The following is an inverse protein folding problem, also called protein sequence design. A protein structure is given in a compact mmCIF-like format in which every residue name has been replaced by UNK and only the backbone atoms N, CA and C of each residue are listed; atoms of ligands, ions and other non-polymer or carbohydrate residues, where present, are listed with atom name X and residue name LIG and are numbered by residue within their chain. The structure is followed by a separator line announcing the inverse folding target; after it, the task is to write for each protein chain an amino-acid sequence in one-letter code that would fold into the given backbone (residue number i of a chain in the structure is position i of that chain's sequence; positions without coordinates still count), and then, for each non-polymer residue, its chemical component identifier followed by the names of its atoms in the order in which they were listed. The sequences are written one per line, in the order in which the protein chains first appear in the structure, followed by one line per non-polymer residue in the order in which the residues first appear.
data_IF_574554171161
#
_entry.id   IF_574554171161
#
_cell.length_a   1.000
_cell.length_b   1.000
_cell.length_c   1.000
_cell.angle_alpha   90.00
_cell.angle_beta   90.00
_cell.angle_gamma   90.00
#
_symmetry.space_group_name_H-M   'P 1'
#
loop_
_entity.id
_entity.type
_entity.pdbx_description
1 polymer ?
#
# COMPACT_ATOMS: atom_id res chain seq x y z
N UNK A 1 -2.83 14.19 21.34
CA UNK A 1 -2.00 12.98 21.16
C UNK A 1 -0.79 13.99 20.53
N UNK A 2 0.36 13.57 20.92
CA UNK A 2 2.07 14.31 20.07
C UNK A 2 2.07 13.42 19.03
N UNK A 3 2.92 14.63 18.08
CA UNK A 3 2.69 14.16 16.62
C UNK A 3 3.97 13.18 16.15
N UNK A 4 3.81 12.75 15.37
CA UNK A 4 4.82 11.76 14.57
C UNK A 4 6.43 12.31 15.04
N UNK A 5 7.18 11.62 15.72
CA UNK A 5 8.54 11.68 15.71
C UNK A 5 9.24 11.28 14.76
N UNK A 6 9.69 11.79 14.03
CA UNK A 6 10.48 10.99 13.10
C UNK A 6 12.12 11.53 13.34
N UNK A 7 13.03 10.33 13.01
CA UNK A 7 14.08 10.04 12.91
C UNK A 7 15.14 11.18 12.27
N UNK A 8 16.36 11.19 12.25
CA UNK A 8 16.83 12.35 11.66
C UNK A 8 17.51 12.01 10.37
N UNK A 9 16.86 12.52 9.27
CA UNK A 9 17.20 11.72 8.00
C UNK A 9 19.03 11.85 7.43
N UNK A 10 19.99 12.72 8.36
CA UNK A 10 20.94 12.43 8.17
C UNK A 10 21.57 11.26 9.01
N UNK A 11 21.37 10.40 9.91
CA UNK A 11 21.02 9.29 10.97
C UNK A 11 20.80 8.33 10.08
N UNK A 12 20.65 8.39 8.85
CA UNK A 12 19.03 6.97 8.54
C UNK A 12 20.23 6.87 7.09
N UNK A 13 20.26 5.73 6.51
CA UNK A 13 20.58 5.36 5.31
C UNK A 13 18.59 5.29 4.42
N UNK A 14 17.83 4.64 5.06
CA UNK A 14 16.74 5.05 4.51
C UNK A 14 15.64 5.80 4.70
N UNK A 15 15.02 6.81 4.31
CA UNK A 15 13.44 7.24 4.52
C UNK A 15 12.47 6.78 4.27
N UNK A 16 12.31 5.65 3.89
CA UNK A 16 11.74 4.75 3.81
C UNK A 16 11.68 3.43 3.48
N UNK A 17 11.07 2.29 4.60
CA UNK A 17 11.31 0.89 4.16
C UNK A 17 10.05 0.01 4.24
N UNK A 18 9.36 -0.90 3.21
CA UNK A 18 9.03 -1.78 3.45
C UNK A 18 8.92 -3.52 3.17
N UNK A 19 8.07 -4.30 4.01
CA UNK A 19 8.43 -5.35 3.78
C UNK A 19 6.98 -6.13 2.87
N UNK A 20 7.44 -6.81 2.05
CA UNK A 20 6.34 -7.41 1.33
C UNK A 20 6.72 -8.14 0.01
N UNK A 21 5.72 -8.98 -0.43
CA UNK A 21 5.56 -9.61 -1.84
C UNK A 21 5.32 -8.83 -2.81
N UNK A 22 6.47 -9.49 -4.17
CA UNK A 22 6.73 -8.28 -5.09
C UNK A 22 6.12 -9.28 -6.20
N UNK A 23 5.39 -8.98 -7.11
CA UNK A 23 4.50 -10.09 -8.19
C UNK A 23 4.34 -9.57 -9.04
N UNK A 24 4.21 -9.89 -10.29
CA UNK A 24 4.46 -9.97 -11.44
C UNK A 24 2.20 -9.91 -12.17
N UNK A 25 1.97 -8.42 -12.42
CA UNK A 25 0.97 -7.93 -12.83
C UNK A 25 0.83 -8.24 -14.67
N UNK A 26 -0.16 -8.79 -14.96
CA UNK A 26 -0.65 -9.36 -16.45
C UNK A 26 -1.65 -8.58 -16.78
N UNK A 27 -1.95 -7.52 -17.46
CA UNK A 27 -2.79 -6.95 -18.03
C UNK A 27 -3.17 -6.48 -19.46
N UNK A 28 -4.53 -6.84 -19.91
CA UNK A 28 -4.57 -7.08 -21.07
C UNK A 28 -5.78 -5.93 -21.42
N UNK A 29 -5.27 -4.90 -20.64
CA UNK A 29 -6.60 -3.58 -20.87
C UNK A 29 -7.95 -4.05 -21.17
N UNK A 30 -8.44 -3.18 -21.61
CA UNK A 30 -10.24 -4.07 -21.52
C UNK A 30 -10.66 -4.97 -22.04
N UNK A 31 -9.80 -5.87 -22.56
CA UNK A 31 -10.08 -7.10 -23.27
C UNK A 31 -10.28 -7.83 -22.18
N UNK A 32 -11.61 -9.11 -22.05
CA UNK A 32 -11.81 -10.01 -20.95
C UNK A 32 -10.25 -10.93 -21.28
N UNK A 33 -9.95 -11.44 -19.43
CA UNK A 33 -9.33 -12.58 -19.62
C UNK A 33 -9.16 -13.21 -20.48
N UNK A 34 -10.38 -13.78 -20.59
CA UNK A 34 -10.30 -15.48 -21.00
C UNK A 34 -10.15 -15.17 -23.33
N UNK A 35 -10.00 -13.86 -23.11
CA UNK A 35 -10.23 -13.87 -24.74
C UNK A 35 -8.83 -13.10 -24.96
N UNK A 36 -8.05 -12.83 -24.02
CA UNK A 36 -6.41 -11.94 -24.01
C UNK A 36 -5.64 -12.75 -24.87
N UNK A 37 -5.21 -12.21 -25.96
CA UNK A 37 -4.09 -13.46 -26.42
C UNK A 37 -2.52 -12.50 -26.33
N UNK A 38 -2.55 -10.81 -25.41
CA UNK A 38 -1.67 -10.16 -25.12
C UNK A 38 -1.70 -9.19 -24.02
N UNK A 39 -0.55 -9.37 -23.13
CA UNK A 39 -0.63 -8.86 -21.49
C UNK A 39 0.38 -7.67 -21.81
N UNK A 40 0.19 -6.23 -20.83
CA UNK A 40 1.24 -5.58 -20.46
C UNK A 40 1.42 -6.30 -19.02
N UNK A 41 2.93 -6.40 -18.71
CA UNK A 41 3.78 -7.08 -17.96
C UNK A 41 3.94 -5.67 -16.73
N UNK A 42 3.47 -5.73 -15.70
CA UNK A 42 3.66 -5.00 -14.82
C UNK A 42 4.56 -5.68 -13.46
N UNK A 43 5.23 -4.67 -12.63
CA UNK A 43 5.84 -5.04 -11.72
C UNK A 43 4.89 -4.15 -10.28
N UNK A 44 4.72 -5.13 -9.78
CA UNK A 44 3.68 -4.97 -8.59
C UNK A 44 3.67 -5.37 -6.95
N UNK A 45 3.05 -4.85 -6.20
CA UNK A 45 3.01 -5.29 -4.99
C UNK A 45 2.89 -4.40 -4.03
N UNK A 46 1.59 -4.41 -2.80
CA UNK A 46 1.26 -3.63 -2.21
C UNK A 46 2.18 -3.05 -1.20
N UNK A 47 3.37 -3.07 -1.04
CA UNK A 47 4.56 -2.77 -0.06
C UNK A 47 5.51 -2.27 -0.92
N UNK A 48 5.70 -2.30 -2.19
CA UNK A 48 6.79 -2.42 -2.94
C UNK A 48 5.67 -1.07 -3.77
N UNK A 49 4.81 -1.04 -4.29
CA UNK A 49 4.46 0.15 -5.26
C UNK A 49 4.37 1.72 -4.09
N UNK A 50 4.32 1.84 -3.00
CA UNK A 50 4.66 2.77 -1.83
C UNK A 50 6.12 3.48 -1.98
N UNK A 51 6.75 2.25 -1.84
CA UNK A 51 8.36 2.38 -2.45
C UNK A 51 9.27 2.68 -3.49
N UNK A 52 8.23 2.25 -4.89
CA UNK A 52 8.86 2.76 -6.03
C UNK A 52 8.38 4.49 -5.89
N UNK A 53 7.21 4.99 -5.92
CA UNK A 53 6.99 5.72 -6.31
C UNK A 53 7.49 6.80 -4.94
N UNK A 54 7.85 6.38 -4.21
CA UNK A 54 8.61 7.31 -2.82
C UNK A 54 10.00 7.44 -3.51
N UNK A 55 10.71 6.67 -4.34
CA UNK A 55 11.88 7.01 -4.58
C UNK A 55 11.69 7.38 -5.86
N UNK A 56 10.81 7.13 -7.03
CA UNK A 56 10.79 7.99 -8.18
C UNK A 56 10.02 8.75 -8.63
N UNK A 57 8.70 9.27 -7.62
CA UNK A 57 8.38 10.13 -7.95
C UNK A 57 8.82 11.38 -6.88
N UNK A 58 9.22 10.48 -5.69
CA UNK A 58 9.25 11.97 -4.59
C UNK A 58 10.87 12.14 -4.55
N UNK A 59 11.68 11.10 -4.69
CA UNK A 59 13.40 11.12 -4.59
C UNK A 59 13.49 10.72 -3.30
N UNK A 60 12.93 9.93 -2.95
CA UNK A 60 13.42 9.63 -1.16
C UNK A 60 14.24 8.25 -1.34
N UNK A 61 15.14 8.23 -0.40
CA UNK A 61 15.76 7.15 -0.19
C UNK A 61 14.97 5.67 0.17
N UNK A 62 14.39 5.24 -0.99
CA UNK A 62 13.15 4.23 -0.52
C UNK A 62 14.43 2.73 -0.62
N UNK A 63 13.96 1.88 0.36
CA UNK A 63 13.92 0.64 0.03
C UNK A 63 12.79 -0.67 0.38
N UNK A 64 13.08 -1.92 0.08
CA UNK A 64 11.91 -3.18 0.24
C UNK A 64 13.07 -4.09 0.49
N UNK A 65 12.24 -5.03 1.37
CA UNK A 65 12.29 -6.32 1.93
C UNK A 65 11.31 -7.00 1.44
N UNK A 66 11.92 -8.06 0.80
CA UNK A 66 10.88 -9.25 -0.15
C UNK A 66 11.97 -10.45 -0.27
N UNK A 67 11.19 -11.45 -0.89
CA UNK A 67 11.73 -12.76 -1.45
C UNK A 67 11.49 -12.98 -3.02
N UNK A 68 12.53 -13.28 -3.73
CA UNK A 68 12.98 -13.63 -5.19
C UNK A 68 12.92 -15.05 -5.73
N UNK A 69 13.56 -15.64 -6.95
CA UNK A 69 13.52 -16.73 -7.47
C UNK A 69 14.34 -16.51 -8.49
N UNK A 70 15.52 -17.45 -8.37
CA UNK A 70 16.73 -17.37 -9.27
C UNK A 70 16.09 -17.94 -10.59
N UNK A 71 15.49 -17.52 -11.23
CA UNK A 71 14.84 -17.46 -13.09
C UNK A 71 14.77 -16.48 -13.32
N UNK A 72 14.08 -16.26 -14.60
CA UNK A 72 13.69 -15.15 -15.60
C UNK A 72 12.60 -14.14 -15.12
N UNK A 73 11.44 -14.56 -14.23
CA UNK A 73 10.78 -13.85 -13.81
C UNK A 73 11.35 -12.82 -12.31
N UNK A 74 12.05 -14.14 -11.53
CA UNK A 74 12.67 -13.63 -10.46
C UNK A 74 13.75 -12.14 -10.89
N UNK A 75 14.70 -12.34 -11.76
CA UNK A 75 15.72 -11.81 -11.94
C UNK A 75 15.17 -10.32 -13.27
N UNK A 76 14.04 -10.42 -13.43
CA UNK A 76 12.71 -9.30 -13.83
C UNK A 76 12.76 -8.29 -13.10
N UNK A 77 11.60 -9.34 -12.19
CA UNK A 77 11.15 -8.11 -10.81
C UNK A 77 12.89 -7.37 -9.79
N UNK A 78 13.41 -8.16 -9.91
CA UNK A 78 14.98 -7.43 -9.00
C UNK A 78 15.82 -6.10 -10.23
N UNK A 79 15.53 -6.36 -11.39
CA UNK A 79 15.65 -5.12 -12.61
C UNK A 79 14.71 -4.26 -12.17
N UNK A 80 13.36 -4.49 -12.04
CA UNK A 80 12.19 -3.93 -11.92
C UNK A 80 12.33 -3.21 -11.00
N UNK A 81 12.87 -3.25 -10.06
CA UNK A 81 12.68 -2.40 -8.48
C UNK A 81 13.97 -1.53 -8.61
N UNK A 82 14.65 -2.11 -9.03
CA UNK A 82 16.37 -0.89 -9.04
C UNK A 82 15.94 0.34 -10.01
N UNK A 83 15.21 -0.47 -11.22
CA UNK A 83 14.81 0.68 -12.25
C UNK A 83 14.21 1.76 -11.74
N UNK A 84 13.59 1.54 -10.60
CA UNK A 84 12.36 2.50 -9.99
C UNK A 84 13.48 3.36 -8.88
N UNK A 85 14.84 2.88 -8.18
CA UNK A 85 15.58 3.62 -7.58
C UNK A 85 15.14 3.11 -6.54
N UNK A 86 14.50 2.21 -6.20
CA UNK A 86 14.78 1.25 -5.20
C UNK A 86 15.66 -0.07 -4.50
N UNK A 87 16.62 0.53 -3.71
CA UNK A 87 17.45 -0.92 -3.01
C UNK A 87 16.91 -1.95 -2.23
N UNK A 88 16.87 -2.97 -2.99
CA UNK A 88 16.28 -4.24 -2.66
C UNK A 88 16.69 -5.24 -1.67
N UNK A 89 16.26 -5.64 -0.57
CA UNK A 89 16.83 -6.80 0.10
C UNK A 89 16.16 -8.20 0.17
N UNK A 90 16.86 -9.10 -0.73
CA UNK A 90 15.98 -9.71 -1.32
C UNK A 90 16.27 -11.21 -0.74
N UNK A 91 15.79 -12.34 -0.39
CA UNK A 91 16.28 -13.38 0.17
C UNK A 91 15.18 -14.29 -1.44
N UNK A 92 16.92 -14.72 -1.85
CA UNK A 92 16.52 -16.06 -2.73
C UNK A 92 16.40 -17.14 -2.97
N UNK A 93 15.52 -17.50 -3.51
CA UNK A 93 15.32 -19.51 -3.63
C UNK A 93 15.48 -19.58 -4.84
N UNK A 94 16.45 -20.98 -5.02
CA UNK A 94 16.82 -21.72 -6.15
C UNK A 94 15.37 -21.88 -6.82
N UNK A 95 15.98 -22.10 -8.20
CA UNK A 95 14.42 -22.98 -8.67
C UNK A 95 15.25 -24.01 -9.46
N UNK A 96 13.67 -25.34 -8.94
CA UNK A 96 14.36 -26.96 -9.48
C UNK A 96 13.21 -26.74 -10.70
N UNK A 97 12.69 -26.09 -11.19
CA UNK A 97 11.73 -26.47 -12.14
C UNK A 97 10.24 -26.80 -11.62
N UNK A 98 9.95 -27.15 -10.54
CA UNK A 98 8.96 -28.23 -10.29
C UNK A 98 8.27 -28.01 -9.32
N UNK A 99 9.36 -27.93 -7.94
CA UNK A 99 8.85 -27.84 -6.51
C UNK A 99 9.23 -26.17 -5.90
N UNK A 100 10.64 -25.68 -6.44
CA UNK A 100 10.71 -24.63 -6.11
C UNK A 100 9.66 -23.06 -5.58
N UNK A 101 9.57 -22.85 -4.52
CA UNK A 101 9.08 -21.03 -4.90
C UNK A 101 9.16 -20.14 -6.32
N UNK A 102 8.26 -19.30 -6.66
CA UNK A 102 7.95 -19.04 -7.81
C UNK A 102 7.38 -17.38 -7.81
N UNK A 103 7.57 -16.71 -8.46
CA UNK A 103 6.95 -15.23 -8.79
C UNK A 103 5.47 -15.27 -9.00
N UNK A 104 4.54 -14.81 -8.00
CA UNK A 104 3.07 -14.98 -7.98
C UNK A 104 3.09 -14.00 -9.45
N UNK A 105 1.51 -14.53 -9.77
CA UNK A 105 1.29 -13.65 -11.21
C UNK A 105 0.30 -13.08 -10.49
N UNK A 106 -0.32 -12.07 -10.56
CA UNK A 106 -2.11 -11.09 -11.02
C UNK A 106 -2.34 -10.90 -12.47
N UNK A 107 -3.58 -11.18 -12.65
CA UNK A 107 -4.27 -11.16 -13.91
C UNK A 107 -5.44 -9.86 -13.23
N UNK A 108 -4.99 -9.14 -14.19
CA UNK A 108 -6.38 -7.80 -13.91
C UNK A 108 -6.27 -7.39 -14.86
N UNK A 109 -7.92 -7.49 -15.82
CA UNK A 109 -8.16 -6.53 -16.59
C UNK A 109 -8.86 -4.96 -16.52
N UNK A 110 -9.54 -3.93 -17.04
CA UNK A 110 -9.34 -2.60 -16.43
C UNK A 110 -10.87 -2.33 -16.61
N UNK A 111 -11.88 -3.42 -17.52
CA UNK A 111 -13.40 -3.26 -17.04
C UNK A 111 -13.37 -2.25 -18.46
N UNK A 112 -14.59 -2.06 -18.97
CA UNK A 112 -15.08 -1.20 -19.30
C UNK A 112 -16.59 -0.61 -19.66
N UNK A 113 -17.32 0.41 -19.10
CA UNK A 113 -18.41 1.21 -19.14
C UNK A 113 -18.95 0.30 -18.14
N UNK A 114 -19.83 -0.25 -17.89
CA UNK A 114 -20.63 -1.39 -17.57
C UNK A 114 -20.34 -2.59 -16.80
N UNK A 115 -19.31 -2.85 -17.65
CA UNK A 115 -18.38 -4.44 -17.19
C UNK A 115 -17.49 -4.17 -16.31
N UNK A 116 -17.32 -4.30 -15.16
CA UNK A 116 -16.32 -4.40 -13.64
C UNK A 116 -14.97 -5.35 -14.46
N UNK A 117 -14.13 -4.71 -13.87
CA UNK A 117 -12.73 -5.23 -14.07
C UNK A 117 -12.86 -6.28 -12.87
N UNK A 118 -11.86 -7.33 -13.88
CA UNK A 118 -12.12 -8.64 -12.57
C UNK A 118 -10.24 -9.10 -12.76
N UNK A 119 -10.17 -9.76 -11.38
CA UNK A 119 -8.78 -10.11 -10.45
C UNK A 119 -8.81 -11.34 -10.68
N UNK A 120 -7.60 -12.36 -11.24
CA UNK A 120 -7.66 -13.63 -10.89
C UNK A 120 -6.13 -12.99 -10.09
N UNK A 121 -5.46 -14.44 -9.29
CA UNK A 121 -4.85 -14.68 -8.08
C UNK A 121 -3.76 -15.99 -8.63
N UNK A 122 -2.58 -15.79 -9.22
CA UNK A 122 -2.01 -17.22 -9.47
C UNK A 122 -0.55 -17.06 -8.49
N UNK A 123 -0.88 -17.31 -7.06
CA UNK A 123 -0.37 -17.13 -5.53
C UNK A 123 0.19 -18.33 -5.25
N UNK A 124 -0.02 -19.40 -5.95
CA UNK A 124 0.66 -20.57 -5.29
C UNK A 124 2.28 -20.72 -5.26
N UNK A 125 2.59 -21.32 -4.05
CA UNK A 125 4.14 -21.28 -3.85
C UNK A 125 4.93 -20.23 -4.08
N UNK A 126 4.20 -18.58 -3.82
CA UNK A 126 5.31 -17.63 -3.90
C UNK A 126 6.28 -17.31 -3.07
N UNK A 127 7.27 -17.09 -3.48
CA UNK A 127 8.34 -16.60 -3.08
C UNK A 127 8.44 -16.02 -1.71
N UNK A 128 7.17 -14.72 -1.55
CA UNK A 128 7.16 -13.69 -0.76
C UNK A 128 6.26 -14.61 0.66
N UNK A 129 5.51 -15.25 0.18
CA UNK A 129 4.81 -16.51 1.47
C UNK A 129 6.07 -17.46 1.85
N UNK A 130 7.19 -17.63 1.65
CA UNK A 130 8.17 -18.13 2.27
C UNK A 130 9.03 -17.79 3.33
N UNK A 131 8.57 -16.17 3.42
CA UNK A 131 9.58 -15.69 4.31
C UNK A 131 8.71 -15.88 5.53
N UNK A 132 9.52 -15.78 7.04
CA UNK A 132 9.47 -16.13 7.96
C UNK A 132 10.55 -15.32 8.78
N UNK A 133 10.00 -15.22 10.31
CA UNK A 133 10.89 -14.48 11.27
C UNK A 133 12.27 -15.46 11.21
N UNK A 134 13.08 -14.03 11.84
CA UNK A 134 14.48 -14.50 11.19
C UNK A 134 15.33 -14.63 10.19
N UNK A 135 14.34 -14.56 9.22
CA UNK A 135 15.03 -14.20 7.70
C UNK A 135 15.69 -12.87 7.52
N UNK A 136 15.44 -12.10 8.08
CA UNK A 136 15.79 -10.58 7.91
C UNK A 136 16.57 -9.75 9.00
N UNK A 137 17.76 -9.40 8.67
CA UNK A 137 18.60 -8.52 9.97
C UNK A 137 17.72 -7.32 10.17
N UNK A 138 16.77 -7.31 11.39
CA UNK A 138 16.38 -6.37 11.40
C UNK A 138 17.42 -4.78 12.08
N UNK A 139 18.58 -5.81 12.44
CA UNK A 139 19.83 -4.97 13.25
C UNK A 139 20.12 -4.30 12.67
N UNK A 140 20.61 -4.70 11.10
CA UNK A 140 21.32 -3.99 10.46
C UNK A 140 20.47 -2.82 10.03
N UNK A 141 18.94 -3.63 9.24
CA UNK A 141 18.31 -2.34 9.16
C UNK A 141 18.23 -1.38 9.89
N UNK A 142 17.80 -1.44 11.33
CA UNK A 142 17.01 -0.55 11.77
C UNK A 142 18.05 0.50 12.84
N UNK A 143 19.04 -0.40 13.59
CA UNK A 143 20.35 0.11 14.24
C UNK A 143 21.24 0.71 13.43
N UNK A 144 22.09 -0.23 12.41
CA UNK A 144 23.31 -0.29 11.84
C UNK A 144 23.17 0.96 10.57
N UNK A 145 22.59 1.17 9.72
CA UNK A 145 21.47 1.64 8.77
C UNK A 145 20.79 2.72 9.07
N UNK A 146 19.88 2.47 9.76
CA UNK A 146 18.82 3.86 10.15
C UNK A 146 17.66 3.73 9.26
N UNK A 147 16.35 3.73 9.50
CA UNK A 147 15.47 3.86 8.86
C UNK A 147 14.24 4.88 9.45
N UNK A 148 13.98 5.91 8.46
CA UNK A 148 12.96 6.81 9.36
C UNK A 148 11.48 6.06 9.38
N UNK A 149 11.05 5.84 8.20
CA UNK A 149 9.59 4.91 8.31
C UNK A 149 9.21 3.39 7.53
N UNK A 150 8.75 2.57 8.41
CA UNK A 150 8.62 0.85 7.86
C UNK A 150 7.31 1.15 7.62
N UNK A 151 6.78 0.21 6.75
CA UNK A 151 5.35 0.20 6.14
C UNK A 151 5.59 -1.74 5.69
N UNK A 152 3.96 -2.00 6.03
CA UNK A 152 3.43 -2.89 5.60
C UNK A 152 2.27 -3.10 5.29
N UNK A 153 1.60 -4.34 4.91
CA UNK A 153 0.04 -4.26 4.93
C UNK A 153 -0.50 -5.84 4.55
N UNK A 154 -2.12 -5.81 4.51
CA UNK A 154 -2.98 -6.89 4.91
C UNK A 154 -2.88 -7.60 4.26
N UNK A 155 -2.36 -7.65 2.33
CA UNK A 155 -1.96 -8.39 1.41
C UNK A 155 -0.59 -9.61 1.86
N UNK A 156 0.47 -9.10 2.48
CA UNK A 156 1.43 -9.72 2.76
C UNK A 156 1.35 -10.06 3.85
N UNK A 157 0.40 -10.00 5.17
CA UNK A 157 -0.35 -10.60 6.27
C UNK A 157 -0.55 -11.97 5.59
N UNK A 158 -1.32 -12.30 4.92
CA UNK A 158 -2.34 -13.18 4.60
C UNK A 158 -1.63 -13.97 4.16
N UNK A 159 -0.54 -14.27 3.56
CA UNK A 159 -0.17 -15.19 2.41
C UNK A 159 0.09 -16.47 3.09
N UNK A 160 0.71 -16.18 4.41
CA UNK A 160 1.12 -17.40 4.85
C UNK A 160 1.13 -17.12 6.54
N UNK A 161 1.30 -18.66 7.11
CA UNK A 161 0.81 -18.14 8.86
C UNK A 161 2.37 -17.61 9.48
N UNK A 162 3.30 -17.28 8.52
CA UNK A 162 4.43 -16.96 9.09
C UNK A 162 4.74 -15.28 8.53
N UNK A 163 4.31 -15.10 8.11
CA UNK A 163 4.22 -13.40 7.27
C UNK A 163 3.80 -12.72 8.26
N UNK A 164 2.89 -13.16 8.97
CA UNK A 164 2.29 -12.13 9.67
C UNK A 164 3.06 -11.81 11.04
N UNK A 165 3.58 -13.12 11.62
CA UNK A 165 4.80 -12.87 12.50
C UNK A 165 5.74 -11.90 12.11
N UNK A 166 6.20 -12.34 10.97
CA UNK A 166 7.21 -11.33 10.44
C UNK A 166 7.35 -9.84 10.17
N UNK A 167 6.25 -9.61 10.26
CA UNK A 167 5.83 -7.83 10.03
C UNK A 167 5.69 -7.67 11.62
N UNK A 168 5.07 -8.68 12.95
CA UNK A 168 5.25 -7.86 14.09
C UNK A 168 6.79 -8.04 13.87
N UNK A 169 7.31 -9.02 14.07
CA UNK A 169 9.26 -9.19 14.23
C UNK A 169 9.20 -7.52 13.89
N UNK A 170 9.34 -6.94 12.62
CA UNK A 170 9.85 -6.00 12.30
C UNK A 170 9.20 -4.76 12.57
N UNK A 171 7.86 -4.53 12.70
CA UNK A 171 7.23 -3.48 13.59
C UNK A 171 7.76 -3.56 14.73
N UNK A 172 7.78 -4.48 15.65
CA UNK A 172 8.78 -4.21 16.83
C UNK A 172 10.28 -3.84 17.07
N UNK A 173 10.90 -4.35 16.11
CA UNK A 173 12.11 -3.50 16.00
C UNK A 173 12.02 -2.29 15.66
N UNK A 174 11.24 -1.92 14.70
CA UNK A 174 11.53 -0.34 13.79
C UNK A 174 11.12 0.36 15.53
N UNK A 175 9.92 0.34 16.09
CA UNK A 175 9.65 1.31 17.26
C UNK A 175 10.78 1.23 18.11
N UNK A 176 11.58 -0.13 18.53
CA UNK A 176 12.80 -0.05 19.37
C UNK A 176 13.50 1.09 18.82
N UNK A 177 13.52 1.33 18.00
CA UNK A 177 14.80 2.27 17.24
C UNK A 177 13.97 3.21 16.47
N UNK A 178 12.80 3.93 17.58
CA UNK A 178 11.84 5.04 16.83
C UNK A 178 11.68 5.55 15.45
N UNK A 179 11.58 4.30 14.70
CA UNK A 179 11.28 4.51 13.30
C UNK A 179 9.74 4.60 12.96
N UNK A 180 9.04 5.27 12.51
CA UNK A 180 7.91 5.52 12.84
C UNK A 180 6.94 4.34 12.00
N UNK A 181 6.00 3.12 12.36
CA UNK A 181 5.39 2.19 12.10
C UNK A 181 3.89 2.28 10.98
N UNK A 182 4.01 1.75 9.95
CA UNK A 182 2.55 2.51 9.23
C UNK A 182 2.10 0.88 8.69
N UNK A 183 1.03 0.61 8.65
CA UNK A 183 0.24 -0.49 8.11
C UNK A 183 -0.80 -0.06 7.21
N UNK A 184 -1.18 -0.69 5.97
CA UNK A 184 -2.22 -0.96 5.13
C UNK A 184 -3.21 -2.17 5.55
N UNK A 185 -4.35 -1.73 5.95
CA UNK A 185 -5.27 -2.97 6.51
C UNK A 185 -5.67 -4.00 4.87
N UNK A 186 -5.81 -3.58 3.95
CA UNK A 186 -5.57 -3.70 2.22
C UNK A 186 -6.83 -5.21 2.51
N UNK A 187 -7.59 -5.21 3.33
CA UNK A 187 -8.33 -6.67 3.68
C UNK A 187 -8.74 -7.15 2.63
N UNK A 188 -7.97 -8.50 2.23
CA UNK A 188 -8.38 -9.48 0.56
C UNK A 188 -9.36 -11.08 1.61
N UNK A 189 -10.27 -10.97 1.62
CA UNK A 189 -11.34 -11.94 2.38
C UNK A 189 -10.76 -13.29 1.47
N UNK A 190 -10.55 -13.20 0.09
CA UNK A 190 -10.19 -14.75 -0.39
C UNK A 190 -8.66 -14.59 -0.42
N UNK A 191 -7.35 -14.14 -0.01
CA UNK A 191 -6.61 -14.09 0.72
C UNK A 191 -6.94 -14.63 2.11
N UNK A 192 -7.36 -14.31 3.20
CA UNK A 192 -7.68 -14.82 4.00
C UNK A 192 -8.09 -16.15 4.46
N UNK A 193 -9.03 -16.50 3.74
CA UNK A 193 -10.15 -17.55 3.46
C UNK A 193 -8.72 -18.81 2.66
N UNK A 194 -7.97 -18.39 2.51
CA UNK A 194 -7.00 -19.54 1.65
C UNK A 194 -5.69 -19.69 2.84
N UNK A 195 -5.88 -18.75 3.94
CA UNK A 195 -4.91 -18.92 4.88
C UNK A 195 -4.84 -19.30 6.60
N UNK A 196 -6.22 -19.56 6.52
CA UNK A 196 -6.63 -20.36 7.79
C UNK A 196 -7.68 -19.17 7.91
N UNK A 197 -8.75 -18.54 7.51
CA UNK A 197 -10.06 -17.70 7.25
C UNK A 197 -9.64 -16.71 8.37
N UNK A 198 -10.79 -15.87 7.95
CA UNK A 198 -11.43 -14.59 8.29
C UNK A 198 -11.22 -14.26 9.81
N UNK A 199 -11.91 -15.11 10.91
CA UNK A 199 -11.34 -14.77 12.08
C UNK A 199 -9.73 -14.71 12.55
N UNK A 200 -9.34 -15.42 11.90
CA UNK A 200 -7.83 -15.64 12.04
C UNK A 200 -7.03 -14.19 11.20
N UNK A 201 -7.86 -13.71 10.40
CA UNK A 201 -6.73 -12.49 9.57
C UNK A 201 -7.43 -11.43 10.88
N UNK A 202 -8.50 -11.75 11.26
CA UNK A 202 -8.71 -10.39 12.46
C UNK A 202 -7.84 -10.76 13.63
N UNK A 203 -7.54 -11.39 13.88
CA UNK A 203 -6.67 -11.95 14.79
C UNK A 203 -4.90 -11.30 14.70
N UNK A 204 -4.59 -11.72 13.63
CA UNK A 204 -3.34 -11.52 13.33
C UNK A 204 -3.07 -9.48 12.67
N UNK A 205 -4.59 -9.07 12.11
CA UNK A 205 -4.17 -7.65 11.81
C UNK A 205 -4.47 -6.78 13.20
N UNK A 206 -4.61 -7.66 14.61
CA UNK A 206 -5.12 -6.94 15.55
C UNK A 206 -3.96 -7.08 16.36
N UNK A 207 -3.22 -8.02 16.45
CA UNK A 207 -1.57 -8.00 17.10
C UNK A 207 -0.63 -7.09 16.26
N UNK A 208 -0.83 -7.14 14.67
CA UNK A 208 0.08 -6.10 13.88
C UNK A 208 -0.22 -4.99 14.37
N UNK A 209 -1.57 -4.77 14.73
CA UNK A 209 -1.90 -3.04 14.63
C UNK A 209 -1.43 -2.76 16.24
N UNK A 210 -1.15 -3.42 17.07
CA UNK A 210 -0.37 -3.03 18.26
C UNK A 210 0.73 -2.40 18.20
N UNK A 211 1.22 -2.37 16.92
CA UNK A 211 2.92 -2.27 16.80
C UNK A 211 2.81 -0.79 15.78
N UNK A 212 1.88 -0.35 15.41
CA UNK A 212 1.42 0.80 14.34
C UNK A 212 1.36 2.19 14.57
N UNK A 213 2.04 3.09 14.40
CA UNK A 213 1.30 4.49 14.45
C UNK A 213 0.93 5.37 13.61
N UNK A 214 1.09 4.57 12.22
CA UNK A 214 -0.07 4.85 11.12
C UNK A 214 -0.47 3.72 10.44
N UNK A 215 -2.44 4.39 10.42
CA UNK A 215 -2.98 3.09 10.11
C UNK A 215 -3.19 3.65 8.62
N UNK A 216 -3.80 2.95 7.44
CA UNK A 216 -4.03 3.04 6.33
C UNK A 216 -5.59 2.04 6.22
N UNK A 217 -6.65 2.11 5.64
CA UNK A 217 -8.03 1.18 5.48
C UNK A 217 -9.21 1.94 5.58
N UNK A 218 -9.81 1.78 4.38
CA UNK A 218 -11.69 2.22 4.81
C UNK A 218 -12.29 1.60 5.82
N UNK A 219 -13.80 2.00 5.84
CA UNK A 219 -14.68 0.99 6.93
C UNK A 219 -14.18 -0.13 6.61
N UNK A 220 -14.76 -1.32 5.26
CA UNK A 220 -14.62 -2.53 5.05
C UNK A 220 -13.42 -2.90 5.70
N UNK A 221 -12.22 -2.30 5.48
CA UNK A 221 -10.69 -2.97 6.14
C UNK A 221 -10.76 -2.79 7.85
N UNK A 222 -11.85 -1.76 8.24
CA UNK A 222 -11.90 -1.46 9.64
C UNK A 222 -12.56 -2.22 10.33
N UNK A 223 -13.73 -2.78 9.76
CA UNK A 223 -14.82 -3.84 9.95
C UNK A 223 -14.12 -5.20 9.94
N UNK A 224 -14.07 -5.62 8.55
CA UNK A 224 -13.30 -7.14 8.40
C UNK A 224 -12.02 -7.31 9.04
N UNK A 225 -11.54 -6.56 8.51
CA UNK A 225 -9.93 -6.33 8.94
C UNK A 225 -9.52 -6.63 10.65
N UNK A 226 -10.49 -5.61 11.40
CA UNK A 226 -10.10 -5.80 12.49
C UNK A 226 -11.05 -5.94 14.03
N UNK A 227 -12.46 -5.88 13.19
CA UNK A 227 -13.83 -6.10 13.88
C UNK A 227 -13.96 -5.25 14.59
N UNK A 228 -13.81 -3.80 14.22
CA UNK A 228 -14.12 -2.77 14.54
C UNK A 228 -15.72 -2.08 14.11
N UNK A 229 -16.50 -2.46 15.01
CA UNK A 229 -18.03 -2.05 14.55
C UNK A 229 -18.18 -0.74 14.26
N UNK A 230 -19.46 -0.81 12.85
CA UNK A 230 -19.67 0.43 12.39
C UNK A 230 -20.90 0.01 11.47
N UNK A 231 -21.49 0.96 10.49
CA UNK A 231 -22.32 1.11 9.94
C UNK A 231 -22.57 -0.29 8.66
N UNK A 232 -23.59 -0.68 7.94
CA UNK A 232 -23.66 -1.78 6.89
C UNK A 232 -22.50 -1.34 6.19
N UNK A 233 -21.32 -2.02 5.81
CA UNK A 233 -20.25 -2.03 4.12
C UNK A 233 -21.17 -1.57 3.08
N UNK A 234 -22.05 -2.63 3.05
CA UNK A 234 -23.18 -2.37 1.89
C UNK A 234 -23.71 -1.18 1.28
N UNK A 235 -24.49 -0.67 2.32
CA UNK A 235 -24.90 0.39 2.13
C UNK A 235 -24.18 1.48 2.40
N UNK A 236 -22.92 1.60 2.57
CA UNK A 236 -21.43 2.66 2.64
C UNK A 236 -21.07 2.80 1.11
N UNK A 237 -21.22 1.88 1.03
CA UNK A 237 -19.56 1.81 -0.17
C UNK A 237 -20.01 2.45 -1.50
N UNK A 238 -20.76 3.37 -1.66
CA UNK A 238 -21.14 4.79 -2.68
C UNK A 238 -21.00 5.99 -2.28
N UNK A 239 -21.08 6.13 -0.77
CA UNK A 239 -21.36 7.04 -0.05
C UNK A 239 -19.85 7.81 0.16
N UNK A 240 -19.48 9.44 0.03
CA UNK A 240 -18.27 9.92 0.22
C UNK A 240 -18.40 10.68 1.29
N UNK A 241 -19.15 10.07 2.10
CA UNK A 241 -19.93 11.18 3.44
C UNK A 241 -18.53 10.30 4.32
N UNK A 242 -17.97 11.33 4.91
CA UNK A 242 -16.98 10.86 5.97
C UNK A 242 -16.92 10.55 7.36
N UNK A 243 -18.38 10.88 8.14
CA UNK A 243 -18.78 10.78 9.41
C UNK A 243 -18.92 9.08 9.99
N UNK A 244 -19.21 8.21 8.91
CA UNK A 244 -19.43 7.12 9.34
C UNK A 244 -17.82 7.09 9.80
N UNK A 245 -16.84 6.75 8.87
CA UNK A 245 -15.31 6.64 9.31
C UNK A 245 -15.00 7.16 10.30
N UNK A 246 -15.24 8.63 10.60
CA UNK A 246 -15.21 9.67 11.58
C UNK A 246 -15.37 8.84 12.88
N UNK A 247 -16.72 7.79 13.32
CA UNK A 247 -16.99 7.51 13.81
C UNK A 247 -16.35 6.40 14.22
N UNK A 248 -15.77 5.61 13.19
CA UNK A 248 -15.22 4.05 13.56
C UNK A 248 -13.79 4.48 14.02
N UNK A 249 -12.72 5.63 13.51
CA UNK A 249 -11.75 6.10 14.22
C UNK A 249 -12.14 6.35 15.48
N UNK A 250 -13.05 6.59 16.21
CA UNK A 250 -13.28 7.01 17.53
C UNK A 250 -13.51 5.94 18.33
N UNK A 251 -13.95 4.80 17.86
CA UNK A 251 -14.05 3.30 18.22
C UNK A 251 -12.57 2.11 18.30
N UNK A 252 -12.22 3.04 17.28
CA UNK A 252 -10.20 1.90 16.91
C UNK A 252 -9.90 2.41 17.88
N UNK A 253 -9.15 4.27 18.11
CA UNK A 253 -8.60 4.80 19.35
C UNK A 253 -8.89 4.51 20.33
N UNK A 254 -9.95 4.16 20.95
CA UNK A 254 -10.55 3.56 22.17
C UNK A 254 -9.76 2.63 22.06
N UNK A 255 -9.57 1.43 21.47
CA UNK A 255 -8.69 0.37 21.55
C UNK A 255 -7.28 0.54 21.28
N UNK A 256 -7.08 1.41 20.50
CA UNK A 256 -5.34 1.22 20.47
C UNK A 256 -5.17 2.66 20.11
N UNK A 257 -5.50 3.51 21.50
CA UNK A 257 -5.04 4.57 21.72
C UNK A 257 -3.12 4.95 21.51
N UNK A 258 -2.58 4.70 21.15
CA UNK A 258 -1.19 4.72 20.15
C UNK A 258 -1.29 5.23 19.40
N UNK A 259 -2.20 4.44 18.41
CA UNK A 259 -2.28 4.97 17.08
C UNK A 259 -2.29 6.43 16.97
N UNK A 260 -1.52 7.31 16.11
CA UNK A 260 -1.22 8.84 16.17
C UNK A 260 -2.30 9.09 14.61
N UNK A 261 -1.95 8.45 13.37
CA UNK A 261 -2.98 8.87 12.20
C UNK A 261 -3.55 7.50 11.88
N UNK A 262 -4.70 8.10 11.32
CA UNK A 262 -5.24 7.28 10.11
C UNK A 262 -6.20 7.66 9.35
N UNK A 263 -5.85 7.09 8.37
CA UNK A 263 -5.68 8.11 6.81
C UNK A 263 -6.47 6.72 5.69
N UNK A 264 -6.98 7.17 4.96
CA UNK A 264 -8.45 6.33 3.90
C UNK A 264 -8.30 7.31 2.75
N UNK A 265 -9.06 6.83 1.39
CA UNK A 265 -9.69 7.44 0.48
C UNK A 265 -10.92 6.87 0.16
N UNK A 266 -11.84 7.85 -0.20
CA UNK A 266 -13.14 7.30 -0.13
C UNK A 266 -13.62 7.68 -1.70
N UNK A 267 -14.20 6.46 -2.29
CA UNK A 267 -14.82 6.57 -3.62
C UNK A 267 -15.73 6.18 -3.71
N UNK A 268 -16.05 6.60 -5.18
CA UNK A 268 -17.33 6.62 -6.06
C UNK A 268 -17.62 5.78 -6.97
N UNK A 269 -17.92 4.63 -7.39
CA UNK A 269 -17.68 3.98 -8.88
C UNK A 269 -18.95 4.58 -9.54
N UNK A 270 -18.72 5.34 -10.91
CA UNK A 270 -19.82 5.32 -11.41
C UNK A 270 -19.67 4.52 -12.66
N UNK A 271 -18.48 4.59 -13.02
CA UNK A 271 -18.47 3.12 -14.25
C UNK A 271 -17.07 2.77 -14.17
N UNK A 272 -16.53 1.95 -14.51
CA UNK A 272 -15.29 1.11 -14.75
C UNK A 272 -13.76 2.34 -14.86
N UNK A 273 -14.32 3.49 -15.27
CA UNK A 273 -13.59 4.43 -16.07
C UNK A 273 -14.15 5.99 -15.12
N UNK A 274 -15.33 5.87 -14.42
CA UNK A 274 -15.86 7.06 -14.09
C UNK A 274 -15.84 7.24 -11.95
N UNK A 275 -14.85 7.98 -11.20
CA UNK A 275 -14.69 7.69 -10.16
C UNK A 275 -15.30 9.05 -9.45
N UNK A 276 -15.57 9.38 -8.73
CA UNK A 276 -15.64 10.05 -7.39
C UNK A 276 -14.70 9.99 -6.21
N UNK A 277 -13.52 10.80 -6.26
CA UNK A 277 -12.51 10.51 -5.60
C UNK A 277 -12.08 11.73 -4.23
N UNK A 278 -12.27 11.59 -2.98
CA UNK A 278 -11.84 11.96 -1.90
C UNK A 278 -11.12 11.65 -1.13
N UNK A 279 -10.27 12.07 -0.16
CA UNK A 279 -9.27 11.32 1.46
C UNK A 279 -9.25 12.03 2.33
N UNK A 280 -9.83 11.46 3.25
CA UNK A 280 -9.72 11.54 4.75
C UNK A 280 -8.55 11.31 5.45
N UNK A 281 -8.52 11.81 6.65
CA UNK A 281 -7.49 11.77 7.76
C UNK A 281 -7.90 12.16 8.90
N UNK A 282 -7.34 11.74 10.24
CA UNK A 282 -7.10 11.69 11.61
C UNK A 282 -5.73 12.02 11.93
N UNK A 283 -5.44 12.78 12.71
CA UNK A 283 -4.22 12.74 12.91
C UNK A 283 -4.16 14.23 13.87
N UNK A 284 -3.52 14.12 14.81
CA UNK A 284 -3.01 14.81 16.28
C UNK A 284 -4.36 15.18 16.83
N UNK A 285 -5.63 14.71 17.08
CA UNK A 285 -6.87 15.13 17.69
C UNK A 285 -7.30 15.72 17.08
N UNK A 286 -7.51 15.83 15.67
CA UNK A 286 -8.33 16.84 14.16
C UNK A 286 -8.36 15.85 13.17
N UNK A 287 -9.61 15.96 12.34
CA UNK A 287 -9.71 15.44 11.01
C UNK A 287 -9.80 16.42 9.94
N UNK A 288 -9.00 15.85 9.11
CA UNK A 288 -8.51 16.82 8.04
C UNK A 288 -9.17 15.97 6.37
N UNK A 289 -9.86 16.99 5.64
CA UNK A 289 -10.91 16.21 4.32
C UNK A 289 -9.90 16.58 3.33
N UNK A 290 -9.35 16.10 2.19
CA UNK A 290 -8.96 16.70 0.69
C UNK A 290 -10.49 17.56 0.02
N UNK A 291 -10.11 17.88 -1.05
CA UNK A 291 -11.07 18.31 -2.00
C UNK A 291 -11.95 16.97 -2.77
N UNK A 292 -12.84 17.13 -3.08
CA UNK A 292 -13.33 16.05 -4.06
C UNK A 292 -13.21 16.12 -5.65
N UNK A 293 -12.76 15.44 -6.05
CA UNK A 293 -12.64 15.52 -7.84
C UNK A 293 -13.29 14.42 -8.47
N UNK A 294 -13.77 14.64 -9.45
CA UNK A 294 -13.94 13.70 -10.46
C UNK A 294 -12.52 12.92 -11.39
N UNK A 295 -12.75 11.84 -11.66
CA UNK A 295 -11.93 11.00 -12.10
C UNK A 295 -11.78 10.08 -13.31
N UNK A 296 -11.15 10.56 -14.02
CA UNK A 296 -10.97 9.47 -15.33
C UNK A 296 -10.26 8.97 -15.48
N UNK A 297 -10.49 7.73 -14.96
CA UNK A 297 -9.66 6.77 -14.50
C UNK A 297 -8.81 5.34 -15.66
N UNK A 298 -7.44 5.55 -15.84
CA UNK A 298 -7.15 4.58 -16.78
C UNK A 298 -7.10 3.34 -16.36
N UNK A 299 -6.19 3.34 -15.25
CA UNK A 299 -6.06 2.12 -14.50
C UNK A 299 -6.45 2.08 -13.09
N UNK A 300 -7.08 1.62 -12.36
CA UNK A 300 -7.76 2.30 -10.91
C UNK A 300 -6.58 1.49 -9.81
N UNK A 301 -5.73 0.03 -9.96
CA UNK A 301 -4.97 -0.41 -9.59
C UNK A 301 -3.54 0.42 -8.90
N UNK A 302 -3.19 0.40 -7.55
CA UNK A 302 -2.42 1.46 -7.01
C UNK A 302 -2.97 2.59 -6.59
N UNK A 303 -4.18 2.90 -6.53
CA UNK A 303 -4.37 4.46 -6.33
C UNK A 303 -4.73 4.83 -4.82
N UNK A 304 -5.09 3.76 -4.16
CA UNK A 304 -4.49 3.39 -2.51
C UNK A 304 -2.90 3.46 -2.18
N UNK A 305 -1.80 3.04 -2.88
CA UNK A 305 -0.37 3.03 -2.33
C UNK A 305 0.12 4.33 -2.73
N UNK A 306 -1.03 4.94 -4.02
CA UNK A 306 -0.41 6.59 -4.42
C UNK A 306 -0.56 7.11 -3.31
N UNK A 307 -2.09 7.10 -2.92
CA UNK A 307 -2.50 8.18 -1.91
C UNK A 307 -1.34 8.09 -0.33
N UNK A 308 -0.92 6.68 0.20
CA UNK A 308 -0.32 6.24 1.06
C UNK A 308 1.30 6.89 0.73
N UNK A 309 1.68 6.28 -0.04
CA UNK A 309 3.22 7.47 -0.39
C UNK A 309 2.85 8.78 -0.86
N UNK A 310 2.21 9.01 -1.32
CA UNK A 310 1.78 10.91 -0.98
C UNK A 310 2.03 11.47 0.14
N UNK A 311 1.18 11.12 1.22
CA UNK A 311 0.66 11.46 2.17
C UNK A 311 2.39 10.69 3.27
N UNK A 312 2.41 9.92 3.03
CA UNK A 312 4.09 9.64 3.64
C UNK A 312 5.26 10.74 3.37
N UNK A 313 4.98 11.03 1.80
CA UNK A 313 6.22 11.94 1.65
C UNK A 313 5.35 13.47 2.12
N UNK A 314 4.16 13.71 2.43
CA UNK A 314 4.24 15.07 3.27
C UNK A 314 4.81 14.88 4.44
N UNK A 315 4.38 13.79 5.11
CA UNK A 315 4.82 14.27 6.71
C UNK A 315 6.03 13.79 6.69
N UNK A 316 7.38 12.99 6.04
CA UNK A 316 8.42 12.88 6.20
C UNK A 316 8.89 13.99 5.19
N UNK A 317 8.73 14.96 5.01
CA UNK A 317 9.23 16.43 4.56
C UNK A 317 8.94 17.19 5.34
N UNK A 318 7.99 17.52 6.31
CA UNK A 318 7.82 18.11 7.20
C UNK A 318 6.24 19.42 7.16
N UNK A 319 5.68 18.32 5.68
CA UNK A 319 4.34 19.43 5.29
C UNK A 319 3.88 19.67 6.36
N UNK A 320 2.41 20.42 6.61
CA UNK A 320 1.40 20.64 7.55
C UNK A 320 0.29 19.37 7.55
N UNK A 321 0.25 18.71 8.15
CA UNK A 321 -1.00 17.63 7.96
C UNK A 321 -2.11 17.93 7.25
N UNK A 322 -2.81 18.94 6.51
CA UNK A 322 -3.77 19.32 5.74
C UNK A 322 -3.13 19.38 4.17
N UNK A 323 -1.65 19.45 4.15
CA UNK A 323 -0.61 19.23 2.78
C UNK A 323 -0.55 18.01 2.68
N UNK A 324 0.15 17.61 3.52
CA UNK A 324 0.32 16.00 3.34
C UNK A 324 -0.63 15.61 2.99
N UNK A 325 -1.94 15.23 3.34
CA UNK A 325 -3.27 15.01 3.26
C UNK A 325 -3.74 15.34 1.55
N UNK A 326 -3.47 16.74 0.99
CA UNK A 326 -3.87 16.95 0.04
C UNK A 326 -2.57 16.35 -1.37
N UNK A 327 -1.19 16.21 -0.87
CA UNK A 327 -0.47 15.35 -1.68
C UNK A 327 -0.65 13.76 -1.90
N UNK A 328 -0.99 13.50 -0.58
CA UNK A 328 -1.71 11.70 -1.01
C UNK A 328 -2.69 11.42 -2.34
N UNK A 329 -3.85 12.71 -1.56
CA UNK A 329 -5.12 13.00 -2.45
C UNK A 329 -4.77 12.60 -4.15
N UNK A 330 -3.43 13.81 -4.33
CA UNK A 330 -3.24 14.72 -5.78
C UNK A 330 -2.63 13.12 -6.31
N UNK A 331 -1.69 12.65 -5.51
CA UNK A 331 -1.12 11.56 -5.99
C UNK A 331 -1.39 9.97 -6.13
N UNK A 332 -2.40 9.55 -5.43
CA UNK A 332 -3.38 8.93 -5.82
C UNK A 332 -4.29 9.03 -7.07
N UNK A 333 -5.24 10.05 -6.91
CA UNK A 333 -5.60 10.83 -7.97
C UNK A 333 -4.74 10.38 -9.47
N UNK A 334 -3.49 10.91 -9.70
CA UNK A 334 -2.64 10.74 -10.85
C UNK A 334 -2.67 9.88 -11.29
N UNK A 335 -1.81 8.60 -9.90
CA UNK A 335 -1.89 7.14 -9.99
C UNK A 335 -2.46 6.67 -11.28
N UNK A 336 -3.92 7.12 -10.92
CA UNK A 336 -4.82 6.18 -11.99
C UNK A 336 -5.39 6.57 -13.30
N UNK A 337 -4.67 7.73 -13.52
CA UNK A 337 -4.64 8.04 -15.30
C UNK A 337 -3.11 7.72 -15.49
N UNK A 338 -2.39 6.50 -15.35
CA UNK A 338 -1.45 5.69 -15.88
C UNK A 338 -1.80 4.59 -15.94
N UNK A 339 -1.29 3.47 -16.97
CA UNK A 339 -1.24 2.11 -16.54
C UNK A 339 0.09 1.54 -15.81
N UNK A 340 -0.49 0.86 -15.03
CA UNK A 340 0.09 0.14 -13.71
C UNK A 340 0.11 0.35 -12.69
N UNK A 341 0.89 -0.01 -11.64
CA UNK A 341 0.62 -0.04 -10.12
C UNK A 341 1.63 0.93 -9.76
N UNK A 342 2.63 1.66 -10.01
CA UNK A 342 3.28 2.80 -9.83
C UNK A 342 3.80 3.94 -10.41
N UNK A 343 3.36 5.12 -9.54
CA UNK A 343 2.95 6.53 -10.16
C UNK A 343 4.15 6.56 -11.58
N UNK A 344 4.03 7.06 -12.41
CA UNK A 344 4.48 7.71 -13.26
C UNK A 344 4.36 9.49 -13.19
N UNK A 345 3.83 9.83 -12.30
CA UNK A 345 4.01 11.08 -12.28
C UNK A 345 5.05 11.85 -11.66
N UNK A 346 5.52 12.93 -11.84
CA UNK A 346 6.42 13.94 -11.25
C UNK A 346 6.01 14.45 -10.54
N UNK A 347 7.02 14.92 -8.60
CA UNK A 347 6.42 15.56 -7.84
C UNK A 347 6.12 17.38 -8.19
N UNK A 348 6.35 17.85 -8.90
CA UNK A 348 5.74 19.38 -9.60
C UNK A 348 4.16 19.18 -10.51
N UNK A 349 3.71 17.91 -10.67
CA UNK A 349 2.76 17.40 -11.16
C UNK A 349 1.67 17.03 -9.71
N UNK A 350 2.27 16.27 -8.79
CA UNK A 350 1.81 16.22 -7.61
C UNK A 350 1.56 17.46 -6.86
N UNK A 351 2.19 18.28 -6.69
CA UNK A 351 2.19 20.08 -5.89
C UNK A 351 1.21 20.41 -6.36
N UNK A 352 1.20 20.42 -7.75
CA UNK A 352 0.16 21.31 -8.89
C UNK A 352 -1.25 20.88 -8.48
N UNK A 353 -1.59 19.18 -8.16
CA UNK A 353 -2.72 19.13 -8.06
C UNK A 353 -3.05 19.30 -7.10
N UNK A 354 -2.49 19.34 -6.19
CA UNK A 354 -2.69 19.28 -4.65
C UNK A 354 -3.29 21.04 -4.51
N UNK A 355 -2.26 21.43 -4.60
CA UNK A 355 -2.74 23.33 -5.00
C UNK A 355 -3.84 23.57 -5.49
N UNK A 356 -4.90 22.74 -6.09
CA UNK A 356 -5.92 23.30 -6.85
C UNK A 356 -5.59 23.42 -8.54
N UNK A 357 -4.77 23.03 -8.58
CA UNK A 357 -4.03 23.42 -10.26
C UNK A 357 -4.93 22.53 -11.22
N UNK A 358 -5.74 23.13 -12.76
CA UNK A 358 -6.04 22.12 -13.66
C UNK A 358 -5.23 21.46 -14.79
N UNK A 359 -6.56 20.97 -15.50
CA UNK A 359 -5.65 19.97 -16.58
C UNK A 359 -4.80 20.54 -18.33
N UNK A 360 -5.38 22.06 -17.73
CA UNK A 360 -4.68 23.07 -18.87
C UNK A 360 -3.60 22.47 -19.13
N UNK A 361 -2.89 22.58 -20.48
CA UNK A 361 -2.07 22.64 -21.28
C UNK A 361 -1.00 24.01 -20.55
N UNK A 362 0.30 23.72 -19.69
CA UNK A 362 1.28 24.51 -19.69
C UNK A 362 2.61 24.56 -20.76
N UNK A 363 2.45 25.89 -21.36
CA UNK A 363 3.36 26.33 -22.02
C UNK A 363 4.82 26.92 -21.76
#
# INVERSE_FOLDING_TARGET
MPRLQLRDASTCRHDFLSIGAIVRRLDPGVIPLHEASHFECHCSGGEYNPAAALANTFGLRAAVVSASVEYPPGWWIARQVRRMGVEAYLKWFPYDGVGSPRIATVYSDRGFGVRPPEVFYDRANEAGAMLRPGDVDWNDLFAVRGVRWFHSGGIFASLSPTTGELIIEGMTQARRHGTVTSYDLNFREKLWKASGGVERGVEVNRRIVEHVDVLFGNEEDLQRGLGIPGPDVESSRSALDPENFKVMIGRLLEQYPHIRLVATTLREVHSAFRHSWKAVMYYDGQFYESPQCELDVYDRVGGGDGFASGLIFGLLSGEEPDQALRLGWAHGALLTTYPGDVSMARLDQVRRLAQGGSARIQR
#
